data_IF_140360811408
#
_entry.id   IF_140360811408
#
_cell.length_a   1.000
_cell.length_b   1.000
_cell.length_c   1.000
_cell.angle_alpha   90.00
_cell.angle_beta   90.00
_cell.angle_gamma   90.00
#
_symmetry.space_group_name_H-M   'P 1'
#
loop_
_entity.id
_entity.type
_entity.pdbx_description
1 polymer ?
#
# COMPACT_ATOMS: atom_id res chain seq x y z
N UNK A 1 -27.51 -8.40 -21.90
CA UNK A 1 -26.57 -8.22 -21.73
C UNK A 1 -25.95 -7.64 -20.59
N UNK A 2 -26.16 -8.65 -19.55
CA UNK A 2 -25.42 -7.64 -17.83
C UNK A 2 -24.15 -7.04 -17.81
N UNK A 3 -24.73 -5.63 -17.08
CA UNK A 3 -23.38 -5.03 -17.44
C UNK A 3 -22.98 -5.44 -15.74
N UNK A 4 -21.92 -5.94 -15.48
CA UNK A 4 -21.03 -6.17 -13.88
C UNK A 4 -20.76 -4.45 -13.41
N UNK A 5 -21.11 -4.45 -12.42
CA UNK A 5 -20.64 -2.93 -11.31
C UNK A 5 -19.33 -3.75 -10.90
N UNK A 6 -18.22 -3.36 -11.77
CA UNK A 6 -17.33 -3.24 -10.46
C UNK A 6 -17.24 -2.20 -9.36
N UNK A 7 -17.38 -3.06 -7.65
CA UNK A 7 -16.81 -1.92 -6.56
C UNK A 7 -15.75 -2.12 -6.17
N UNK A 8 -15.29 -0.93 -6.05
CA UNK A 8 -13.54 -0.62 -6.18
C UNK A 8 -13.67 -0.74 -4.19
N UNK A 9 -13.18 -1.55 -3.73
CA UNK A 9 -12.38 -1.47 -2.19
C UNK A 9 -11.13 -1.15 -2.40
N UNK A 10 -11.13 0.21 -1.71
CA UNK A 10 -9.60 0.59 -1.81
C UNK A 10 -9.23 0.03 0.03
N UNK A 11 -8.22 -0.94 0.27
CA UNK A 11 -7.35 -1.10 1.74
C UNK A 11 -6.36 -0.84 1.44
N UNK A 12 -5.54 0.32 1.99
CA UNK A 12 -4.36 0.82 1.60
C UNK A 12 -3.21 0.32 2.06
N UNK A 13 -1.85 0.35 1.47
CA UNK A 13 -0.73 0.15 1.41
C UNK A 13 -0.31 1.74 1.43
N UNK A 14 -0.05 1.75 2.63
CA UNK A 14 1.31 3.60 1.88
C UNK A 14 2.03 3.34 1.63
N UNK A 15 2.11 3.57 0.24
CA UNK A 15 2.84 3.47 -0.23
C UNK A 15 3.60 4.93 -0.43
N UNK A 16 5.00 5.05 -0.34
CA UNK A 16 5.83 6.48 -0.10
C UNK A 16 6.26 6.99 -1.15
N UNK A 17 5.00 8.28 -1.88
CA UNK A 17 5.71 8.98 -3.09
C UNK A 17 6.23 10.19 -2.36
N UNK A 18 7.36 9.64 -2.93
CA UNK A 18 8.73 10.85 -3.16
C UNK A 18 8.38 11.91 -4.28
N UNK A 19 7.22 13.21 -3.49
CA UNK A 19 6.87 14.18 -4.72
C UNK A 19 7.78 14.84 -5.07
N UNK A 20 9.16 14.20 -5.98
CA UNK A 20 9.83 15.38 -6.59
C UNK A 20 8.99 16.10 -7.35
N UNK A 21 9.34 17.45 -7.38
CA UNK A 21 9.38 18.24 -8.40
C UNK A 21 8.34 17.80 -9.91
N UNK A 22 7.90 17.80 -10.66
CA UNK A 22 7.41 17.63 -12.17
C UNK A 22 9.03 18.75 -12.67
N UNK A 23 9.38 18.14 -13.15
CA UNK A 23 10.71 18.48 -14.07
C UNK A 23 9.51 18.09 -15.34
N UNK A 24 8.94 19.14 -16.53
CA UNK A 24 8.02 18.38 -17.18
C UNK A 24 9.56 17.62 -18.16
N UNK A 25 9.70 16.39 -17.49
CA UNK A 25 10.28 15.19 -18.71
C UNK A 25 8.69 15.15 -19.31
N UNK A 26 9.18 14.88 -20.91
CA UNK A 26 8.49 14.57 -21.73
C UNK A 26 7.98 13.28 -21.11
N UNK A 27 8.58 12.24 -21.16
CA UNK A 27 8.86 10.50 -20.45
C UNK A 27 8.05 10.57 -18.43
N UNK A 28 6.91 10.08 -18.80
CA UNK A 28 6.77 10.12 -17.13
C UNK A 28 6.17 8.41 -16.94
N UNK A 29 7.32 7.89 -16.55
CA UNK A 29 6.88 6.47 -16.22
C UNK A 29 6.58 6.15 -14.42
N UNK A 30 6.00 5.25 -13.98
CA UNK A 30 5.10 4.79 -12.89
C UNK A 30 5.65 2.99 -13.66
N UNK A 31 5.87 2.32 -12.32
CA UNK A 31 6.44 1.11 -12.05
C UNK A 31 6.18 1.30 -10.68
N UNK A 32 4.98 0.07 -9.97
CA UNK A 32 4.67 0.06 -8.74
C UNK A 32 4.36 -1.36 -8.43
N UNK A 33 4.35 -1.90 -7.06
CA UNK A 33 4.31 -2.83 -6.79
C UNK A 33 3.49 -3.29 -5.80
N UNK A 34 2.65 -4.10 -5.79
CA UNK A 34 2.59 -4.42 -4.11
C UNK A 34 1.52 -5.58 -3.90
N UNK A 35 0.55 -5.88 -2.61
CA UNK A 35 0.07 -6.88 -2.28
C UNK A 35 -1.81 -6.13 -3.13
N UNK A 36 -2.40 -6.91 -3.73
CA UNK A 36 -4.09 -6.83 -4.02
C UNK A 36 -4.62 -8.31 -3.72
N UNK A 37 -5.87 -8.15 -2.46
CA UNK A 37 -6.38 -9.47 -2.68
C UNK A 37 -5.88 -10.45 -2.00
N UNK A 38 -4.38 -10.85 -1.71
CA UNK A 38 -3.83 -11.73 -1.61
C UNK A 38 -2.67 -12.29 -2.76
N UNK A 39 -2.35 -11.63 -3.77
CA UNK A 39 -2.08 -11.52 -4.83
C UNK A 39 -0.53 -10.31 -4.89
N UNK A 40 0.20 -10.68 -5.57
CA UNK A 40 1.42 -10.21 -5.88
C UNK A 40 1.26 -9.44 -7.38
N UNK A 41 1.05 -8.06 -7.04
CA UNK A 41 0.94 -6.93 -8.72
C UNK A 41 1.78 -6.15 -8.88
N UNK A 42 2.14 -6.12 -10.11
CA UNK A 42 3.16 -5.21 -10.67
C UNK A 42 2.09 -4.12 -11.42
N UNK A 43 2.40 -2.95 -11.59
CA UNK A 43 1.11 -2.01 -12.81
C UNK A 43 2.85 -1.48 -13.33
N UNK A 44 2.63 -0.94 -14.25
CA UNK A 44 3.39 -0.42 -15.52
C UNK A 44 2.57 0.44 -16.07
N UNK A 45 2.92 1.73 -16.04
CA UNK A 45 2.59 2.75 -16.78
C UNK A 45 3.10 3.85 -17.37
N UNK A 46 3.62 3.49 -19.14
CA UNK A 46 4.20 4.15 -19.41
C UNK A 46 3.70 5.33 -20.19
N UNK A 47 3.92 6.89 -20.15
CA UNK A 47 2.92 7.72 -20.69
C UNK A 47 4.18 8.72 -21.17
N UNK A 48 3.44 9.37 -22.66
CA UNK A 48 4.32 10.61 -23.00
C UNK A 48 5.65 10.33 -23.59
N UNK A 49 5.85 9.02 -24.20
CA UNK A 49 7.02 8.37 -24.74
C UNK A 49 7.19 8.71 -26.26
N UNK A 50 8.01 9.00 -27.06
CA UNK A 50 8.20 9.63 -28.37
C UNK A 50 7.08 8.37 -28.99
N UNK A 51 6.57 8.60 -29.90
CA UNK A 51 5.64 7.41 -30.21
C UNK A 51 5.91 7.20 -31.87
N UNK A 52 7.06 8.06 -32.87
CA UNK A 52 7.31 8.49 -34.56
C UNK A 52 8.11 6.77 -34.63
N UNK A 53 8.81 6.53 -33.60
CA UNK A 53 9.57 4.81 -33.51
C UNK A 53 9.10 4.09 -32.53
N UNK A 54 9.23 2.68 -32.48
CA UNK A 54 8.41 1.58 -31.71
C UNK A 54 9.57 1.69 -30.59
N UNK A 55 9.19 2.04 -29.27
CA UNK A 55 9.58 1.93 -27.52
C UNK A 55 9.57 0.32 -27.51
N UNK A 56 10.48 -0.22 -26.50
CA UNK A 56 10.02 -1.88 -25.93
C UNK A 56 9.88 -1.46 -24.67
N UNK A 57 9.14 -2.23 -23.85
CA UNK A 57 9.21 -3.27 -22.49
C UNK A 57 9.26 -4.43 -22.56
N UNK A 58 10.21 -4.87 -21.22
CA UNK A 58 10.22 -6.30 -21.19
C UNK A 58 9.82 -6.19 -19.41
N UNK A 59 9.77 -7.30 -18.84
CA UNK A 59 8.67 -7.33 -17.23
C UNK A 59 9.01 -8.81 -17.18
N UNK A 60 10.15 -9.05 -16.06
CA UNK A 60 10.35 -10.52 -15.71
C UNK A 60 9.71 -10.77 -14.39
N UNK A 61 9.78 -11.89 -14.15
CA UNK A 61 9.56 -11.59 -12.18
C UNK A 61 10.77 -13.28 -11.39
N UNK A 62 11.65 -13.16 -11.89
CA UNK A 62 13.27 -13.60 -11.44
C UNK A 62 13.54 -13.80 -12.98
N UNK A 63 13.84 -15.20 -13.12
CA UNK A 63 13.96 -15.51 -14.60
C UNK A 63 12.61 -15.82 -15.80
N UNK A 64 11.63 -15.83 -15.60
CA UNK A 64 10.59 -15.92 -16.13
C UNK A 64 10.16 -14.83 -16.68
N UNK A 65 10.11 -14.98 -18.05
CA UNK A 65 9.68 -13.26 -18.82
C UNK A 65 7.94 -13.32 -18.60
N UNK A 66 7.67 -12.55 -18.44
CA UNK A 66 6.29 -12.13 -18.54
C UNK A 66 5.54 -11.42 -19.43
N UNK A 67 6.27 -10.45 -20.07
CA UNK A 67 5.96 -9.00 -21.18
C UNK A 67 7.31 -9.50 -21.78
N UNK A 68 7.45 -8.93 -23.25
CA UNK A 68 8.09 -8.62 -24.04
C UNK A 68 7.25 -7.80 -25.65
N UNK A 69 7.18 -6.39 -25.19
CA UNK A 69 6.28 -5.79 -26.16
C UNK A 69 6.77 -4.64 -27.05
N UNK A 70 6.19 -4.33 -27.66
CA UNK A 70 6.80 -3.07 -28.54
C UNK A 70 5.41 -2.33 -28.32
N UNK A 71 5.87 -0.81 -27.67
CA UNK A 71 5.06 0.05 -27.72
C UNK A 71 5.13 1.41 -28.70
N UNK A 72 3.93 2.75 -28.59
CA UNK A 72 3.96 3.54 -29.12
C UNK A 72 4.42 4.78 -28.21
N UNK A 73 3.70 5.89 -27.96
CA UNK A 73 3.48 6.49 -27.04
C UNK A 73 3.45 6.46 -25.63
N UNK A 74 2.91 5.31 -25.37
CA UNK A 74 1.66 5.00 -24.38
C UNK A 74 2.37 3.12 -23.69
N UNK A 75 2.17 3.10 -22.74
CA UNK A 75 1.93 1.17 -22.76
C UNK A 75 1.24 1.38 -21.32
N UNK A 76 0.02 0.51 -20.45
CA UNK A 76 -0.28 0.21 -19.21
C UNK A 76 -0.27 -1.25 -19.22
N UNK A 77 -0.41 -1.98 -18.49
CA UNK A 77 -0.79 -3.26 -18.08
C UNK A 77 0.20 -3.01 -16.42
N UNK A 78 -0.89 -4.47 -16.16
CA UNK A 78 -1.19 -5.14 -14.55
C UNK A 78 -1.00 -6.26 -14.77
N UNK A 79 -0.15 -6.36 -14.00
CA UNK A 79 0.39 -8.36 -13.90
C UNK A 79 -0.01 -8.84 -12.73
N UNK A 80 -0.32 -10.36 -12.43
CA UNK A 80 -0.81 -10.41 -10.98
C UNK A 80 -0.37 -11.93 -11.03
N UNK A 81 0.52 -12.25 -9.65
CA UNK A 81 0.91 -13.63 -9.77
C UNK A 81 0.49 -13.97 -8.03
N UNK A 82 0.94 -15.10 -7.69
CA UNK A 82 0.23 -15.88 -6.43
C UNK A 82 1.17 -15.09 -5.50
N UNK A 83 0.62 -14.50 -4.48
CA UNK A 83 1.11 -13.84 -3.21
C UNK A 83 1.65 -14.92 -1.87
N UNK A 84 1.87 -16.29 -2.43
CA UNK A 84 1.96 -17.26 -1.63
C UNK A 84 3.37 -17.24 -1.30
N UNK A 85 4.27 -16.29 -2.18
CA UNK A 85 6.08 -16.45 -2.11
C UNK A 85 6.23 -14.57 -2.79
N UNK A 86 7.45 -14.62 -1.87
CA UNK A 86 7.76 -13.21 -2.62
C UNK A 86 7.75 -13.03 -4.07
N UNK A 87 8.15 -12.27 -4.43
CA UNK A 87 8.68 -11.89 -5.96
C UNK A 87 9.17 -10.69 -6.19
N UNK A 88 9.93 -10.85 -7.21
CA UNK A 88 11.05 -9.87 -8.00
C UNK A 88 11.09 -9.30 -9.08
N UNK A 89 10.10 -8.50 -9.59
CA UNK A 89 10.24 -8.11 -11.07
C UNK A 89 11.10 -7.01 -11.47
N UNK A 90 11.20 -7.50 -13.09
CA UNK A 90 11.73 -6.17 -12.96
C UNK A 90 11.74 -5.66 -14.44
N UNK A 91 11.26 -4.46 -14.77
CA UNK A 91 10.81 -3.70 -15.75
C UNK A 91 11.90 -3.45 -16.82
N UNK A 92 12.03 -3.27 -17.08
CA UNK A 92 13.08 -2.76 -18.56
C UNK A 92 12.44 -2.21 -19.85
N UNK A 93 12.54 -0.89 -19.93
CA UNK A 93 12.23 -0.03 -20.76
C UNK A 93 13.33 0.37 -21.45
N UNK A 94 13.14 0.77 -22.89
CA UNK A 94 14.24 1.28 -23.58
C UNK A 94 13.33 2.29 -24.98
N UNK A 95 13.09 3.45 -24.33
CA UNK A 95 13.11 4.69 -25.06
C UNK A 95 13.62 4.67 -26.96
N UNK A 96 13.36 4.66 -27.61
CA UNK A 96 13.91 5.29 -29.19
C UNK A 96 15.09 6.09 -29.34
N UNK A 97 14.66 6.83 -28.74
CA UNK A 97 15.00 8.23 -28.79
C UNK A 97 16.30 8.65 -27.34
N UNK A 98 16.34 7.61 -26.72
CA UNK A 98 16.92 7.34 -25.47
C UNK A 98 17.79 5.97 -25.54
N UNK A 99 18.20 6.09 -26.20
CA UNK A 99 18.75 4.51 -26.57
C UNK A 99 19.68 3.96 -25.12
N UNK A 100 20.54 4.49 -25.01
CA UNK A 100 21.67 4.53 -24.34
C UNK A 100 21.25 4.98 -22.68
N UNK A 101 20.41 5.45 -22.32
CA UNK A 101 19.43 5.71 -21.04
C UNK A 101 20.21 6.80 -20.63
N UNK A 102 20.76 8.15 -21.24
CA UNK A 102 21.16 9.23 -20.89
C UNK A 102 20.57 10.09 -20.32
N UNK A 103 19.23 10.07 -20.93
CA UNK A 103 18.11 10.91 -20.13
C UNK A 103 17.25 9.92 -19.31
N UNK A 104 17.48 8.93 -19.01
CA UNK A 104 16.54 8.15 -18.01
C UNK A 104 14.91 7.68 -18.36
N UNK A 105 15.26 7.81 -19.82
CA UNK A 105 13.90 7.43 -20.38
C UNK A 105 13.74 5.82 -20.74
N UNK A 106 15.25 5.40 -20.82
CA UNK A 106 15.51 4.07 -21.00
C UNK A 106 16.02 3.73 -19.63
N UNK A 107 15.50 2.93 -18.97
CA UNK A 107 15.85 2.31 -17.73
C UNK A 107 15.55 0.77 -17.60
N UNK A 108 16.24 0.08 -16.29
CA UNK A 108 15.80 -1.06 -16.07
C UNK A 108 15.54 -1.08 -14.30
N UNK A 109 14.16 -1.39 -13.78
CA UNK A 109 14.19 -0.95 -12.20
C UNK A 109 13.59 -2.98 -11.57
N UNK A 110 14.31 -3.22 -10.55
CA UNK A 110 13.81 -4.12 -9.84
C UNK A 110 12.33 -3.79 -9.15
N UNK A 111 11.50 -4.41 -9.17
CA UNK A 111 10.12 -3.93 -7.93
C UNK A 111 9.89 -5.30 -7.22
N UNK A 112 10.97 -5.25 -5.58
CA UNK A 112 10.38 -6.43 -5.05
C UNK A 112 9.08 -6.23 -4.41
N UNK A 113 8.06 -7.66 -4.35
CA UNK A 113 6.93 -7.59 -4.00
C UNK A 113 7.11 -8.61 -2.67
N UNK A 114 6.94 -8.60 -1.36
CA UNK A 114 7.07 -9.54 0.07
C UNK A 114 5.84 -10.39 -0.31
N UNK A 115 6.26 -11.74 0.13
CA UNK A 115 4.87 -12.73 0.16
C UNK A 115 3.58 -11.70 0.99
N UNK A 116 2.51 -11.94 0.14
CA UNK A 116 1.69 -11.41 0.71
C UNK A 116 0.53 -12.15 1.78
N UNK A 117 0.45 -11.15 2.99
CA UNK A 117 -0.31 -11.71 3.99
C UNK A 117 -1.65 -12.27 3.82
N UNK A 118 -1.79 -13.59 4.23
CA UNK A 118 -3.36 -14.41 4.03
C UNK A 118 -4.12 -13.42 5.44
N UNK A 119 -5.23 -13.46 4.76
CA UNK A 119 -6.33 -12.53 5.57
C UNK A 119 -6.48 -13.73 6.60
N UNK A 120 -6.24 -13.18 7.96
CA UNK A 120 -7.14 -14.03 9.31
C UNK A 120 -8.53 -14.78 8.54
N UNK A 121 -8.75 -15.95 8.73
CA UNK A 121 -9.96 -16.67 8.30
C UNK A 121 -11.15 -16.35 9.38
N UNK A 122 -12.09 -15.44 9.22
CA UNK A 122 -12.86 -15.66 10.05
C UNK A 122 -13.52 -16.58 11.03
N UNK A 123 -13.52 -16.22 12.36
CA UNK A 123 -13.38 -16.84 13.43
C UNK A 123 -15.01 -18.12 12.98
N UNK A 124 -15.05 -19.35 13.03
CA UNK A 124 -16.24 -20.22 12.57
C UNK A 124 -17.25 -19.54 13.40
N UNK A 125 -18.42 -19.95 13.00
CA UNK A 125 -19.76 -19.21 13.56
C UNK A 125 -19.73 -20.00 14.91
N UNK A 126 -20.55 -19.80 15.92
CA UNK A 126 -20.30 -20.83 17.20
C UNK A 126 -21.04 -21.92 16.61
N UNK A 127 -21.07 -22.78 17.18
CA UNK A 127 -21.58 -24.35 16.90
C UNK A 127 -23.33 -24.07 17.86
N UNK A 128 -24.03 -24.79 16.64
CA UNK A 128 -25.61 -24.43 17.59
C UNK A 128 -25.58 -25.16 18.60
N UNK A 129 -26.00 -24.59 19.71
CA UNK A 129 -26.32 -25.32 20.98
C UNK A 129 -26.99 -26.72 20.20
N UNK A 130 -26.48 -28.03 21.36
CA UNK A 130 -26.76 -29.06 21.53
C UNK A 130 -28.13 -29.13 21.62
N UNK A 131 -28.77 -29.97 20.80
CA UNK A 131 -30.66 -30.18 20.92
C UNK A 131 -30.59 -31.36 22.09
N UNK A 132 -31.34 -29.93 22.52
CA UNK A 132 -32.11 -30.86 23.71
C UNK A 132 -32.51 -31.86 23.66
N UNK A 133 -32.38 -32.76 23.98
CA UNK A 133 -33.49 -34.50 23.69
C UNK A 133 -34.19 -33.96 25.02
N UNK A 134 -35.59 -33.52 24.47
CA UNK A 134 -36.42 -33.16 25.49
C UNK A 134 -36.83 -35.08 25.88
N UNK A 135 -36.02 -35.55 26.86
CA UNK A 135 -36.74 -37.49 27.13
C UNK A 135 -37.60 -37.07 28.20
N UNK A 136 -38.87 -37.08 27.46
CA UNK A 136 -40.38 -36.73 28.19
C UNK A 136 -40.44 -37.75 29.09
N UNK A 137 -39.82 -37.40 30.89
CA UNK A 137 -39.98 -37.96 31.83
C UNK A 137 -41.01 -37.79 32.63
N UNK A 138 -42.49 -38.98 32.44
CA UNK A 138 -43.89 -38.57 33.27
C UNK A 138 -43.51 -38.66 34.32
N UNK A 139 -43.47 -37.09 34.94
CA UNK A 139 -43.43 -37.06 36.26
C UNK A 139 -44.77 -36.39 36.69
N UNK A 140 -45.34 -36.95 37.96
CA UNK A 140 -46.61 -36.91 38.96
C UNK A 140 -46.91 -35.45 39.54
N UNK A 141 -47.54 -35.05 39.27
CA UNK A 141 -47.86 -33.40 40.01
C UNK A 141 -47.68 -33.44 41.52
N UNK A 142 -46.38 -32.51 41.97
CA UNK A 142 -46.42 -32.36 43.33
C UNK A 142 -46.16 -30.86 43.19
N UNK A 143 -47.20 -30.49 44.15
CA UNK A 143 -47.43 -28.76 44.73
C UNK A 143 -46.13 -27.87 44.74
N UNK A 144 -46.52 -27.03 44.81
CA UNK A 144 -45.49 -25.20 44.89
C UNK A 144 -44.95 -25.30 45.97
N UNK A 145 -43.59 -24.52 46.30
CA UNK A 145 -43.47 -23.55 47.35
C UNK A 145 -42.99 -22.47 46.43
N UNK A 146 -43.13 -21.43 46.97
CA UNK A 146 -42.18 -19.93 46.63
C UNK A 146 -41.02 -19.89 47.50
N UNK A 147 -40.21 -19.15 46.49
CA UNK A 147 -38.48 -18.73 47.11
C UNK A 147 -38.41 -17.26 46.52
N UNK A 148 -38.68 -16.34 46.87
CA UNK A 148 -37.98 -14.82 46.64
C UNK A 148 -36.00 -14.92 46.64
N UNK A 149 -35.35 -15.00 45.72
CA UNK A 149 -34.33 -14.53 45.75
C UNK A 149 -33.69 -13.33 45.24
N UNK A 150 -33.12 -12.18 45.55
CA UNK A 150 -32.59 -10.97 44.90
C UNK A 150 -31.22 -11.49 44.80
N UNK A 151 -30.64 -11.24 43.54
CA UNK A 151 -29.26 -11.42 43.16
C UNK A 151 -28.67 -9.86 42.68
N UNK A 152 -28.09 -9.31 43.31
CA UNK A 152 -26.86 -7.94 43.07
C UNK A 152 -25.95 -8.22 42.68
N UNK A 153 -25.64 -7.82 41.22
CA UNK A 153 -24.53 -7.94 40.49
C UNK A 153 -23.12 -6.94 40.53
N UNK A 154 -22.54 -7.42 41.33
CA UNK A 154 -21.60 -6.47 41.58
C UNK A 154 -20.14 -6.75 40.39
N UNK A 155 -19.65 -5.66 39.69
CA UNK A 155 -19.38 -5.33 38.07
C UNK A 155 -17.22 -5.19 38.54
N UNK A 156 -16.58 -5.77 38.44
CA UNK A 156 -15.59 -6.02 38.90
C UNK A 156 -15.05 -4.80 38.09
N UNK A 157 -13.71 -3.89 38.82
CA UNK A 157 -13.44 -3.00 37.59
C UNK A 157 -12.44 -3.42 36.20
N UNK A 158 -12.66 -2.56 35.48
CA UNK A 158 -11.10 -2.96 34.46
C UNK A 158 -10.43 -2.69 34.73
N UNK A 159 -9.17 -3.25 34.66
CA UNK A 159 -7.61 -2.77 35.10
C UNK A 159 -7.12 -2.22 33.65
N UNK A 160 -7.02 -1.14 33.43
CA UNK A 160 -6.55 -0.45 31.95
C UNK A 160 -5.10 -0.60 32.28
N UNK A 161 -3.92 -1.66 31.25
CA UNK A 161 -2.65 -1.47 31.55
C UNK A 161 -1.92 -0.55 30.05
N UNK A 162 -1.75 0.40 30.51
CA UNK A 162 -0.47 1.34 29.37
C UNK A 162 0.70 0.59 29.17
N UNK A 163 1.07 0.37 27.69
CA UNK A 163 2.29 -0.28 27.45
C UNK A 163 3.37 0.81 27.94
N UNK A 164 4.04 0.68 28.47
CA UNK A 164 5.46 1.70 28.88
C UNK A 164 6.36 1.27 27.97
N UNK A 165 6.84 2.20 27.29
CA UNK A 165 8.36 2.30 26.31
C UNK A 165 9.25 2.98 27.13
N UNK A 166 10.02 1.75 27.48
CA UNK A 166 11.04 1.86 28.67
C UNK A 166 12.35 1.88 27.45
N UNK A 167 12.70 3.45 27.07
CA UNK A 167 14.62 3.37 26.12
C UNK A 167 15.02 2.41 26.54
N UNK A 168 15.70 1.69 25.97
CA UNK A 168 16.97 0.50 26.24
C UNK A 168 18.23 1.51 26.08
N UNK A 169 18.81 1.47 27.52
CA UNK A 169 20.07 2.11 27.38
C UNK A 169 21.21 2.04 26.51
N UNK A 170 21.73 2.62 25.57
CA UNK A 170 22.83 2.38 24.38
C UNK A 170 24.17 2.73 25.21
N UNK A 171 24.48 1.72 24.72
CA UNK A 171 25.87 1.18 26.04
C UNK A 171 26.99 1.88 24.84
N UNK A 172 28.17 2.98 24.63
CA UNK A 172 28.34 3.66 23.96
C UNK A 172 30.22 3.16 24.14
N UNK A 173 30.41 2.55 23.25
CA UNK A 173 32.13 1.60 23.30
C UNK A 173 32.68 3.00 22.74
N UNK A 174 33.33 3.20 23.74
CA UNK A 174 34.24 4.26 23.75
C UNK A 174 35.40 3.23 22.93
N UNK A 175 36.35 4.09 22.15
CA UNK A 175 37.35 3.81 21.21
C UNK A 175 37.79 4.64 20.01
N UNK A 176 38.51 5.46 20.62
CA UNK A 176 39.41 6.89 19.48
C UNK A 176 40.35 6.02 18.77
N UNK A 177 40.55 6.19 17.89
CA UNK A 177 41.35 7.45 17.15
C UNK A 177 41.15 6.99 16.15
N UNK A 178 40.62 8.33 14.35
CA UNK A 178 41.09 8.28 14.07
C UNK A 178 40.20 9.63 12.71
N UNK A 179 40.38 10.95 13.34
CA UNK A 179 40.48 11.99 11.93
C UNK A 179 41.59 12.96 11.51
N UNK A 180 41.61 13.06 10.51
CA UNK A 180 40.93 14.34 9.95
C UNK A 180 40.24 14.32 8.41
N UNK A 181 39.15 14.88 8.39
CA UNK A 181 39.09 16.10 7.26
C UNK A 181 37.92 16.23 7.23
N UNK A 182 37.28 17.90 7.40
CA UNK A 182 35.76 18.13 7.64
C UNK A 182 36.17 19.31 6.31
N UNK A 183 34.92 18.62 5.54
CA UNK A 183 34.12 20.08 4.35
C UNK A 183 33.41 19.43 3.32
N UNK A 184 32.44 19.61 2.60
CA UNK A 184 31.50 21.37 3.11
C UNK A 184 30.80 21.54 3.35
N UNK A 185 30.47 22.38 4.41
CA UNK A 185 28.83 22.93 4.86
C UNK A 185 27.40 23.05 3.66
N UNK A 186 26.46 22.07 3.99
CA UNK A 186 25.27 22.25 3.55
C UNK A 186 24.49 23.46 3.86
N UNK A 187 24.70 24.45 3.88
CA UNK A 187 23.43 25.74 4.03
C UNK A 187 22.52 25.46 3.43
N UNK A 188 21.16 25.20 3.87
CA UNK A 188 19.79 24.98 4.62
C UNK A 188 19.25 26.65 4.39
N UNK A 189 18.46 26.70 2.83
CA UNK A 189 17.98 27.93 2.63
C UNK A 189 16.59 27.75 3.11
N UNK A 190 16.36 28.37 4.35
CA UNK A 190 14.89 28.28 5.05
C UNK A 190 14.61 29.64 3.84
N UNK A 191 14.09 28.85 2.44
CA UNK A 191 12.77 29.80 1.58
C UNK A 191 11.45 28.69 1.87
N UNK A 192 10.66 28.49 2.61
CA UNK A 192 9.88 28.06 2.85
C UNK A 192 8.44 28.65 3.01
N UNK A 193 8.43 29.58 3.65
CA UNK A 193 7.22 30.54 3.85
C UNK A 193 6.58 31.49 2.45
N UNK A 194 7.48 31.98 1.27
CA UNK A 194 6.76 32.88 0.51
C UNK A 194 5.73 31.95 -0.48
N UNK A 195 6.08 30.67 -0.58
CA UNK A 195 5.41 29.97 -1.59
C UNK A 195 4.01 29.47 -1.78
N UNK A 196 3.44 29.35 -0.88
CA UNK A 196 2.39 28.94 -0.01
C UNK A 196 0.86 29.69 -0.49
N UNK A 197 1.46 31.53 -0.78
CA UNK A 197 0.71 32.44 -0.56
C UNK A 197 0.63 32.80 -2.39
N UNK A 198 1.47 31.82 -3.36
CA UNK A 198 1.33 32.23 -4.66
C UNK A 198 0.30 31.07 -5.33
N UNK A 199 0.19 29.95 -4.71
CA UNK A 199 -0.37 28.97 -5.08
C UNK A 199 -1.89 29.43 -4.61
N UNK A 200 -2.33 29.50 -3.70
CA UNK A 200 -3.57 29.77 -3.30
C UNK A 200 -4.38 30.75 -4.23
N UNK A 201 -4.03 31.91 -4.87
CA UNK A 201 -4.37 32.67 -5.88
C UNK A 201 -4.45 32.10 -6.81
N UNK A 202 -4.04 31.18 -7.40
CA UNK A 202 -3.95 30.69 -8.86
C UNK A 202 -5.44 29.96 -8.74
N UNK A 203 -5.66 28.64 -8.12
CA UNK A 203 -6.89 27.99 -7.34
C UNK A 203 -7.81 28.77 -7.54
N UNK A 204 -8.03 29.75 -6.54
CA UNK A 204 -9.28 30.69 -6.57
C UNK A 204 -9.38 31.48 -7.79
N UNK A 205 -8.64 31.44 -8.67
CA UNK A 205 -9.03 32.26 -9.88
C UNK A 205 -9.40 31.27 -10.63
N UNK A 206 -8.98 30.19 -11.19
CA UNK A 206 -9.61 28.79 -11.62
C UNK A 206 -10.99 28.59 -11.39
N UNK A 207 -11.13 28.37 -10.12
CA UNK A 207 -12.50 28.31 -9.74
C UNK A 207 -13.48 29.55 -9.62
N UNK A 208 -12.94 30.37 -9.79
CA UNK A 208 -14.52 32.03 -9.88
C UNK A 208 -14.33 31.49 -11.48
N UNK A 209 -13.25 31.03 -12.55
CA UNK A 209 -13.59 31.42 -13.76
C UNK A 209 -14.81 29.62 -14.23
N UNK A 210 -14.49 28.65 -13.85
CA UNK A 210 -15.40 27.75 -13.29
C UNK A 210 -17.11 27.80 -13.10
N UNK A 211 -17.22 28.81 -12.38
CA UNK A 211 -18.82 29.10 -11.57
C UNK A 211 -19.21 30.04 -12.40
N UNK A 212 -18.42 31.00 -13.24
CA UNK A 212 -19.69 31.99 -14.14
C UNK A 212 -19.87 32.13 -15.44
N UNK A 213 -19.20 29.89 -15.92
CA UNK A 213 -20.09 29.14 -17.37
C UNK A 213 -20.82 28.57 -16.68
#
# INVERSE_FOLDING_TARGET
MRFARFAAIVLGALIAVLAGAPTASAHTPSVVGGCVDGRAVLTVELERYDGRRANSVSVTDGDRSIEDERFRGEFRRAYSESGTVPHAFVVTVLAWDDPRGARGWSFSREVTVHKCATPPIPPAPPAPPPAVTTTTVEVPVATTPTAVGTTTATTPPLTFHLPSTQPKPVVRAAGLSDLPRPGPRVTVPLVLSAVVLVGGLVVLVVLRRRLRR
#
